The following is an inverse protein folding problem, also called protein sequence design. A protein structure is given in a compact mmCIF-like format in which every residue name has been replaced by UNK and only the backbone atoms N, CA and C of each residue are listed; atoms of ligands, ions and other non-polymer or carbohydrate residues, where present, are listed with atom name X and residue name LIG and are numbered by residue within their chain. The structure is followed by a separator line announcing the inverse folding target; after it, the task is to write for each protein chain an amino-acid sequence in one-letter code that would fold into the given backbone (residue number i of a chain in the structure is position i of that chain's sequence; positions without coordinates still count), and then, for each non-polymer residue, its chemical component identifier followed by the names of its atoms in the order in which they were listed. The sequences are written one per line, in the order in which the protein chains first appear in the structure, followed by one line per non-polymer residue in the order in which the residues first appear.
data_IF_694955370691
#
_entry.id   IF_694955370691
#
_cell.length_a   1.000
_cell.length_b   1.000
_cell.length_c   1.000
_cell.angle_alpha   90.00
_cell.angle_beta   90.00
_cell.angle_gamma   90.00
#
_symmetry.space_group_name_H-M   'P 1'
#
loop_
_entity.id
_entity.type
_entity.pdbx_description
1 polymer ?
#
# COMPACT_ATOMS: atom_id res chain seq x y z
N UNK A 1 56.55 -10.04 6.15
CA UNK A 1 55.73 -9.55 5.05
C UNK A 1 54.63 -8.54 5.76
N UNK A 2 54.67 -7.16 4.80
CA UNK A 2 54.16 -6.20 5.59
C UNK A 2 52.79 -6.21 5.28
N UNK A 3 52.00 -6.38 6.38
CA UNK A 3 50.80 -6.93 5.99
C UNK A 3 50.14 -5.17 5.59
N UNK A 4 50.11 -4.82 3.93
CA UNK A 4 48.82 -3.80 3.87
C UNK A 4 47.29 -3.63 4.46
N UNK A 5 47.72 -2.67 5.29
CA UNK A 5 46.28 -2.39 5.86
C UNK A 5 45.58 -2.01 4.95
N UNK A 6 44.09 -2.85 5.11
CA UNK A 6 43.23 -3.02 3.74
C UNK A 6 42.37 -1.51 3.80
N UNK A 7 41.90 -0.84 4.55
CA UNK A 7 41.64 0.59 4.88
C UNK A 7 42.27 1.58 4.24
N UNK A 8 42.48 2.84 4.09
CA UNK A 8 42.86 3.96 4.31
C UNK A 8 43.09 4.56 5.68
N UNK A 9 44.26 5.33 6.09
CA UNK A 9 44.15 5.93 7.45
C UNK A 9 42.90 7.04 7.32
N UNK A 10 42.19 7.01 8.26
CA UNK A 10 40.95 8.14 8.52
C UNK A 10 41.23 9.08 9.64
N UNK A 11 41.61 10.40 9.57
CA UNK A 11 40.97 11.57 10.52
C UNK A 11 39.52 12.11 10.88
N UNK A 12 38.97 11.53 11.99
CA UNK A 12 37.12 12.27 12.31
C UNK A 12 37.19 13.24 13.04
N UNK A 13 36.95 14.25 11.99
CA UNK A 13 36.42 15.30 13.01
C UNK A 13 34.59 15.60 12.81
N UNK A 14 34.17 16.57 13.81
CA UNK A 14 32.67 16.96 13.91
C UNK A 14 32.52 18.26 13.33
N UNK A 15 33.81 18.65 12.73
CA UNK A 15 33.22 20.48 12.34
C UNK A 15 32.38 20.67 10.66
N UNK A 16 31.98 19.37 10.05
CA UNK A 16 31.38 19.62 8.59
C UNK A 16 30.43 20.29 8.60
N UNK A 17 30.76 21.03 7.70
CA UNK A 17 29.11 22.36 7.62
C UNK A 17 28.66 22.22 6.57
N UNK A 18 27.09 22.29 6.25
CA UNK A 18 26.30 22.37 5.24
C UNK A 18 25.90 20.66 4.72
N UNK A 19 26.64 19.50 5.60
CA UNK A 19 26.13 18.10 5.70
C UNK A 19 25.08 18.06 5.92
N UNK A 20 24.37 17.19 5.35
CA UNK A 20 23.27 16.62 5.06
C UNK A 20 22.98 15.09 5.18
N UNK A 21 22.77 14.52 6.15
CA UNK A 21 22.17 12.89 5.65
C UNK A 21 20.69 12.74 5.25
N UNK A 22 20.09 11.73 4.67
CA UNK A 22 19.04 11.59 4.24
C UNK A 22 18.68 12.45 3.29
N UNK A 23 19.14 13.24 2.36
CA UNK A 23 18.89 14.46 1.39
C UNK A 23 17.95 13.96 0.66
N UNK A 24 18.19 13.31 -0.04
CA UNK A 24 17.14 12.40 -0.97
C UNK A 24 15.36 12.57 -0.46
N UNK A 25 15.21 12.44 0.81
CA UNK A 25 13.68 12.47 1.66
C UNK A 25 13.57 13.82 1.47
N UNK A 26 14.44 14.89 1.33
CA UNK A 26 13.74 15.90 0.61
C UNK A 26 12.27 15.69 -0.50
N UNK A 27 12.92 14.96 -1.54
CA UNK A 27 11.80 14.52 -2.88
C UNK A 27 10.69 14.20 -2.24
N UNK A 28 10.43 13.24 -0.80
CA UNK A 28 9.36 12.87 -0.26
C UNK A 28 8.45 14.38 0.17
N UNK A 29 9.23 15.40 1.00
CA UNK A 29 8.59 16.56 1.13
C UNK A 29 8.68 16.87 0.19
N UNK A 30 8.96 17.45 -0.84
CA UNK A 30 8.52 18.17 -2.39
C UNK A 30 7.30 17.70 -2.83
N UNK A 31 6.90 16.15 -3.40
CA UNK A 31 5.65 15.70 -3.63
C UNK A 31 4.33 15.72 -2.56
N UNK A 32 4.64 15.86 -1.18
CA UNK A 32 3.70 16.40 -0.66
C UNK A 32 3.06 17.78 -1.51
N UNK A 33 4.19 18.67 -1.12
CA UNK A 33 3.99 19.66 -0.99
C UNK A 33 3.48 20.07 -2.74
N UNK A 34 3.87 19.72 -3.94
CA UNK A 34 2.95 19.52 -4.93
C UNK A 34 1.99 19.11 -4.91
N UNK A 35 1.41 17.92 -5.00
CA UNK A 35 0.25 17.35 -4.99
C UNK A 35 -0.66 18.16 -3.77
N UNK A 36 -0.36 19.53 -3.19
CA UNK A 36 -1.11 20.23 -2.52
C UNK A 36 -1.79 19.28 -1.00
N UNK A 37 -0.92 18.12 -0.89
CA UNK A 37 -1.27 17.05 0.70
C UNK A 37 -0.58 18.16 1.63
N UNK A 38 -0.08 18.66 1.73
CA UNK A 38 0.40 20.11 2.80
C UNK A 38 -0.54 20.48 3.04
N UNK A 39 -1.03 21.40 2.06
CA UNK A 39 -2.03 22.39 2.53
C UNK A 39 -3.34 22.28 2.35
N UNK A 40 -3.62 20.75 2.37
CA UNK A 40 -4.98 20.05 2.65
C UNK A 40 -5.38 19.51 3.99
N UNK A 41 -3.71 18.91 4.77
CA UNK A 41 -3.79 18.34 5.58
C UNK A 41 -3.69 19.43 6.79
N UNK A 42 -3.13 20.98 6.43
CA UNK A 42 -3.50 22.08 7.53
C UNK A 42 -4.86 22.14 7.36
N UNK A 43 -5.50 22.27 6.19
CA UNK A 43 -7.20 22.69 6.21
C UNK A 43 -7.39 21.84 7.38
N UNK A 44 -7.10 20.22 6.93
CA UNK A 44 -8.09 19.12 8.00
C UNK A 44 -7.64 19.64 9.63
N UNK A 45 -6.54 19.78 9.78
CA UNK A 45 -6.53 20.08 11.45
C UNK A 45 -6.24 21.56 12.09
N UNK A 46 -7.09 22.65 11.02
CA UNK A 46 -7.18 23.73 11.50
C UNK A 46 -8.10 23.94 12.45
N UNK A 47 -9.38 23.25 12.79
CA UNK A 47 -10.02 23.42 13.41
C UNK A 47 -9.45 22.38 15.23
N UNK A 48 -8.47 22.11 15.30
CA UNK A 48 -7.88 21.83 16.23
C UNK A 48 -6.91 23.05 17.13
N UNK A 49 -6.72 24.17 16.33
CA UNK A 49 -5.86 25.29 16.58
C UNK A 49 -6.88 25.96 17.78
N UNK A 50 -6.81 25.74 18.91
CA UNK A 50 -7.47 27.03 19.70
C UNK A 50 -6.43 28.02 20.45
N UNK A 51 -5.17 28.03 19.97
CA UNK A 51 -3.86 29.12 20.12
C UNK A 51 -3.17 28.57 19.41
N UNK A 52 -2.59 30.06 19.04
CA UNK A 52 -1.59 30.32 17.90
C UNK A 52 -0.51 29.32 18.64
N UNK A 53 -0.05 28.23 17.35
CA UNK A 53 1.06 27.44 17.97
C UNK A 53 1.99 27.92 16.85
N UNK A 54 3.17 27.09 17.27
CA UNK A 54 4.53 27.39 16.57
C UNK A 54 4.39 26.55 15.36
N UNK A 55 3.85 25.35 15.24
CA UNK A 55 3.78 24.30 14.36
C UNK A 55 2.45 24.32 14.20
N UNK A 56 2.25 24.18 12.49
CA UNK A 56 1.41 23.53 12.17
C UNK A 56 0.84 22.56 12.16
N UNK A 57 -0.23 21.69 12.58
CA UNK A 57 -0.61 20.54 12.42
C UNK A 57 -0.63 19.28 11.51
N UNK A 58 -1.24 20.02 10.88
CA UNK A 58 -1.34 19.27 9.19
C UNK A 58 0.35 18.84 8.71
N UNK A 59 0.80 20.32 8.80
CA UNK A 59 2.61 19.81 8.63
C UNK A 59 3.02 18.79 9.37
N UNK A 60 2.73 19.26 11.31
CA UNK A 60 3.30 18.01 11.79
C UNK A 60 2.96 16.19 11.23
N UNK A 61 2.24 15.96 10.87
CA UNK A 61 1.20 15.04 9.82
C UNK A 61 1.93 14.25 9.01
N UNK A 62 2.62 15.24 8.03
CA UNK A 62 3.22 15.68 6.61
C UNK A 62 4.86 15.46 7.23
N UNK A 63 5.20 15.64 8.37
CA UNK A 63 6.60 14.81 8.71
C UNK A 63 6.71 14.00 9.06
N UNK A 64 5.63 13.24 10.02
CA UNK A 64 5.42 12.49 10.50
C UNK A 64 5.51 11.05 9.11
N UNK A 65 4.45 11.24 8.06
CA UNK A 65 4.54 10.76 6.91
C UNK A 65 5.62 10.30 6.48
N UNK A 66 6.81 11.46 5.95
CA UNK A 66 7.70 11.72 5.82
C UNK A 66 8.71 10.73 6.26
N UNK A 67 8.68 11.07 7.25
CA UNK A 67 9.47 10.27 8.47
C UNK A 67 9.53 8.40 8.49
N UNK A 68 8.19 8.21 8.46
CA UNK A 68 7.39 6.83 8.45
C UNK A 68 8.18 6.07 6.89
N UNK A 69 8.20 6.82 5.66
CA UNK A 69 8.33 6.81 4.27
C UNK A 69 10.03 7.36 4.25
N UNK A 70 10.90 7.31 5.42
CA UNK A 70 11.83 7.68 5.68
C UNK A 70 12.74 6.39 6.33
N UNK A 71 12.12 5.38 6.86
CA UNK A 71 12.37 4.15 7.96
C UNK A 71 11.80 4.34 9.04
N UNK A 72 11.13 5.42 9.74
CA UNK A 72 11.06 5.72 10.95
C UNK A 72 10.18 4.57 11.45
N UNK A 73 9.93 4.38 12.62
CA UNK A 73 8.97 3.42 13.07
C UNK A 73 8.21 4.09 14.64
N UNK A 74 8.22 5.25 14.88
CA UNK A 74 8.05 5.69 16.31
C UNK A 74 8.02 7.13 16.21
N UNK A 75 7.47 7.84 16.84
CA UNK A 75 7.38 9.54 17.31
C UNK A 75 9.01 10.16 17.54
N UNK A 76 9.98 9.43 17.87
CA UNK A 76 11.38 9.90 18.81
C UNK A 76 11.85 9.77 16.93
N UNK A 77 11.83 9.16 15.86
CA UNK A 77 12.10 9.28 14.63
C UNK A 77 11.88 10.37 13.65
N UNK A 78 10.98 11.59 13.96
CA UNK A 78 10.54 12.90 13.98
C UNK A 78 12.12 13.67 13.74
N UNK A 79 13.06 12.95 14.66
CA UNK A 79 14.54 13.88 15.22
C UNK A 79 15.39 13.44 13.41
N UNK A 80 15.10 13.09 12.85
CA UNK A 80 16.02 12.81 11.24
C UNK A 80 16.03 13.91 10.38
N UNK A 81 14.52 14.31 10.49
CA UNK A 81 14.27 15.26 9.58
C UNK A 81 14.66 17.22 10.49
N UNK A 82 13.89 16.69 11.95
CA UNK A 82 14.48 18.09 12.70
C UNK A 82 15.37 18.61 12.83
N UNK A 83 16.52 17.67 13.40
CA UNK A 83 18.19 17.80 12.92
C UNK A 83 18.76 18.49 11.81
N UNK A 84 17.40 18.32 10.61
CA UNK A 84 18.15 19.02 9.46
C UNK A 84 17.44 20.34 8.93
N UNK A 85 17.41 21.09 9.13
CA UNK A 85 16.52 22.54 9.25
C UNK A 85 16.77 23.32 7.89
N UNK A 86 17.50 23.00 7.21
CA UNK A 86 18.31 23.74 6.16
C UNK A 86 17.49 22.37 4.93
N UNK A 87 17.19 21.61 5.11
CA UNK A 87 16.41 20.67 4.32
C UNK A 87 14.50 20.47 4.20
N UNK A 88 14.48 20.51 5.77
CA UNK A 88 12.90 20.51 6.41
C UNK A 88 12.31 21.26 6.96
N UNK A 89 13.28 22.63 7.37
CA UNK A 89 12.64 23.69 7.80
C UNK A 89 12.56 23.39 8.83
N UNK A 90 11.59 23.76 10.03
CA UNK A 90 11.43 24.18 11.28
C UNK A 90 10.29 22.54 11.80
N UNK A 91 10.88 21.63 12.06
CA UNK A 91 9.75 20.49 12.39
C UNK A 91 9.41 20.27 14.10
N UNK A 92 8.49 19.83 14.14
CA UNK A 92 7.93 19.61 15.91
C UNK A 92 8.82 18.74 16.60
N UNK A 93 8.92 19.05 17.77
CA UNK A 93 9.20 17.91 18.79
C UNK A 93 8.16 16.80 18.91
N UNK A 94 9.31 15.86 19.25
CA UNK A 94 8.02 14.57 19.91
C UNK A 94 7.04 14.93 20.51
N UNK A 95 7.31 15.36 21.59
CA UNK A 95 6.16 16.04 22.34
C UNK A 95 4.76 16.78 21.70
N UNK A 96 5.66 17.48 20.90
CA UNK A 96 4.39 18.05 20.00
C UNK A 96 3.72 17.29 19.09
N UNK A 97 4.31 16.28 18.16
CA UNK A 97 3.60 15.69 17.38
C UNK A 97 2.83 14.57 18.04
N UNK A 98 2.91 13.98 19.53
CA UNK A 98 2.21 13.29 20.07
C UNK A 98 1.13 13.97 20.46
N UNK A 99 1.27 15.30 20.79
CA UNK A 99 0.01 16.05 20.93
C UNK A 99 -0.65 15.97 19.91
N UNK A 100 -0.37 16.57 18.50
CA UNK A 100 -0.93 16.33 17.44
C UNK A 100 -1.88 15.48 17.06
N UNK A 101 -1.54 13.99 17.27
CA UNK A 101 -1.61 13.04 16.92
C UNK A 101 -2.95 12.38 18.36
N UNK A 102 -2.88 12.63 19.16
CA UNK A 102 -3.67 12.58 20.59
C UNK A 102 -5.33 13.79 20.34
N UNK A 103 -4.95 15.07 19.07
CA UNK A 103 -6.07 15.70 18.75
C UNK A 103 -6.72 15.06 17.73
N UNK A 104 -6.37 14.10 17.01
CA UNK A 104 -6.86 13.57 15.74
C UNK A 104 -8.00 12.45 16.51
N UNK A 105 -9.18 12.81 16.03
CA UNK A 105 -10.47 12.42 16.33
C UNK A 105 -11.33 11.60 14.86
N UNK A 106 -12.03 11.12 15.05
CA UNK A 106 -12.86 10.38 14.07
C UNK A 106 -13.06 11.17 12.86
N UNK A 107 -13.95 12.57 13.46
CA UNK A 107 -14.00 14.03 12.12
C UNK A 107 -12.78 13.87 11.60
N UNK A 108 -11.43 13.99 12.15
CA UNK A 108 -10.13 14.96 11.78
C UNK A 108 -9.84 13.60 11.01
N UNK A 109 -9.42 12.10 11.66
CA UNK A 109 -9.40 11.40 10.58
C UNK A 109 -10.11 11.61 9.35
N UNK A 110 -11.86 11.55 9.21
CA UNK A 110 -12.03 11.64 7.74
C UNK A 110 -11.89 12.91 7.14
N UNK A 111 -11.34 13.63 7.73
CA UNK A 111 -10.42 14.83 7.06
C UNK A 111 -9.49 14.66 6.49
N UNK A 112 -8.62 14.28 7.00
CA UNK A 112 -7.26 13.12 6.70
C UNK A 112 -7.53 13.03 5.51
N UNK A 113 -8.30 11.25 5.65
CA UNK A 113 -8.38 11.23 4.61
C UNK A 113 -9.17 11.50 3.01
N UNK A 114 -9.64 12.56 3.35
CA UNK A 114 -10.12 13.72 2.06
C UNK A 114 -9.17 14.15 1.96
N UNK A 115 -7.84 14.77 2.74
CA UNK A 115 -6.87 15.31 2.49
C UNK A 115 -5.91 14.24 1.16
N UNK A 116 -5.94 13.45 1.92
CA UNK A 116 -4.99 12.01 1.04
C UNK A 116 -5.64 11.77 -0.21
N UNK A 117 -7.11 11.92 -0.53
CA UNK A 117 -7.75 11.98 -1.74
C UNK A 117 -7.52 12.97 -2.98
N UNK A 118 -7.26 14.02 -2.17
CA UNK A 118 -7.04 15.28 -2.94
C UNK A 118 -5.54 14.89 -3.43
N UNK A 119 -4.93 15.27 -2.74
CA UNK A 119 -3.30 14.85 -3.14
C UNK A 119 -2.96 13.59 -4.35
N UNK A 120 -4.18 12.41 -4.46
CA UNK A 120 -4.17 11.58 -5.31
C UNK A 120 -4.87 11.84 -6.29
N UNK A 121 -5.79 12.86 -5.67
CA UNK A 121 -6.52 13.58 -7.46
C UNK A 121 -5.21 14.25 -8.86
N UNK A 122 -4.14 15.25 -7.80
CA UNK A 122 -3.85 15.94 -8.38
C UNK A 122 -2.29 14.87 -9.07
N UNK A 123 -2.01 13.97 -8.36
CA UNK A 123 -0.87 13.01 -8.66
C UNK A 123 -1.56 12.15 -9.94
N UNK A 124 -2.72 12.47 -10.34
CA UNK A 124 -3.33 11.15 -11.06
C UNK A 124 -3.35 12.50 -12.46
N UNK A 125 -3.86 13.39 -12.04
CA UNK A 125 -3.80 14.72 -13.18
C UNK A 125 -2.43 14.93 -13.41
N UNK A 126 -1.52 15.03 -13.15
CA UNK A 126 0.20 15.08 -13.24
C UNK A 126 0.47 14.13 -14.07
N UNK A 127 0.02 12.73 -14.27
CA UNK A 127 0.30 11.63 -14.59
C UNK A 127 0.25 10.09 -14.54
N UNK A 128 -0.24 9.66 -13.44
CA UNK A 128 -0.03 8.64 -12.17
C UNK A 128 -1.34 7.96 -12.33
N UNK A 129 -2.41 8.63 -13.18
CA UNK A 129 -3.83 7.85 -13.70
C UNK A 129 -3.72 7.12 -14.61
N UNK A 130 -3.89 5.73 -13.71
CA UNK A 130 -3.89 4.07 -14.30
C UNK A 130 -4.91 3.65 -15.38
N UNK A 131 -6.17 4.65 -15.03
CA UNK A 131 -7.35 4.46 -16.26
C UNK A 131 -7.16 4.31 -17.54
N UNK A 132 -5.76 4.78 -18.35
CA UNK A 132 -5.61 4.69 -19.30
C UNK A 132 -4.77 3.43 -20.19
N UNK A 133 -4.17 2.87 -18.60
CA UNK A 133 -3.27 1.32 -19.31
C UNK A 133 -3.63 0.29 -18.48
N UNK A 134 -4.95 0.17 -18.00
CA UNK A 134 -5.80 -0.45 -17.15
C UNK A 134 -6.88 -0.95 -17.43
N UNK A 135 -7.74 -1.88 -17.18
CA UNK A 135 -9.27 -1.69 -17.38
C UNK A 135 -9.25 -3.49 -17.18
N UNK A 136 -10.00 -4.08 -16.12
CA UNK A 136 -10.45 -2.94 -15.03
C UNK A 136 -9.84 -2.08 -14.15
N UNK A 137 -9.79 -1.27 -13.42
CA UNK A 137 -8.93 -0.44 -12.24
C UNK A 137 -9.14 -1.76 -11.14
N UNK A 138 -7.97 -2.28 -10.48
CA UNK A 138 -8.14 -3.54 -9.71
C UNK A 138 -7.76 -2.72 -8.37
N UNK A 139 -8.23 -3.26 -7.49
CA UNK A 139 -8.58 -3.30 -5.98
C UNK A 139 -8.11 -4.54 -5.21
N UNK A 140 -7.14 -4.27 -4.47
CA UNK A 140 -6.59 -5.44 -4.24
C UNK A 140 -7.01 -5.22 -2.44
N UNK A 141 -7.83 -6.44 -1.73
CA UNK A 141 -8.34 -6.64 -0.09
C UNK A 141 -7.52 -7.35 0.13
N UNK A 142 -6.82 -7.18 1.25
CA UNK A 142 -6.08 -8.07 2.59
C UNK A 142 -5.57 -8.07 3.66
N UNK A 143 -6.04 -8.88 4.57
CA UNK A 143 -5.29 -8.66 6.20
C UNK A 143 -4.18 -8.86 6.51
N UNK A 144 -3.51 -8.53 7.28
CA UNK A 144 -2.18 -8.75 7.98
C UNK A 144 -1.98 -8.76 9.51
N UNK A 145 -1.17 -9.74 10.11
CA UNK A 145 -1.17 -9.45 11.34
C UNK A 145 0.02 -8.81 11.69
N UNK A 146 -0.15 -7.96 13.16
CA UNK A 146 1.02 -7.22 13.86
C UNK A 146 0.91 -7.27 14.95
N UNK A 147 2.33 -7.86 14.99
CA UNK A 147 2.24 -8.15 16.50
C UNK A 147 2.47 -7.04 17.64
N UNK A 148 2.41 -7.26 18.71
CA UNK A 148 2.06 -6.13 20.02
C UNK A 148 3.17 -6.96 21.24
N UNK A 149 3.97 -6.02 21.28
CA UNK A 149 5.19 -6.80 22.77
C UNK A 149 4.38 -5.90 24.21
N UNK A 150 3.58 -5.30 24.22
CA UNK A 150 3.24 -5.14 25.05
C UNK A 150 1.38 -5.17 25.02
N UNK A 151 0.99 -4.99 26.52
CA UNK A 151 -0.49 -4.67 26.59
C UNK A 151 -0.97 -3.04 25.88
N UNK A 152 -1.82 -3.05 25.11
CA UNK A 152 -2.31 -1.77 24.39
C UNK A 152 -3.52 -2.42 24.10
N UNK A 153 -4.40 -1.03 23.84
CA UNK A 153 -5.70 -0.93 24.12
C UNK A 153 -5.90 -1.63 22.88
N UNK A 154 -7.21 -2.88 22.90
CA UNK A 154 -7.46 -3.69 21.53
C UNK A 154 -6.45 -5.04 21.12
N UNK A 155 -5.40 -5.05 21.92
CA UNK A 155 -3.99 -5.90 21.59
C UNK A 155 -4.82 -6.82 22.08
N UNK A 156 -4.93 -8.26 21.11
CA UNK A 156 -5.48 -9.11 21.31
C UNK A 156 -4.67 -10.22 20.85
N UNK A 157 -5.44 -11.66 21.16
CA UNK A 157 -4.85 -13.12 20.62
C UNK A 157 -5.08 -12.96 19.00
N UNK A 158 -3.94 -13.47 18.36
CA UNK A 158 -4.26 -13.63 16.91
C UNK A 158 -4.33 -15.45 17.03
N UNK A 159 -4.90 -15.83 15.18
CA UNK A 159 -4.83 -17.13 14.72
C UNK A 159 -3.84 -18.10 15.05
N UNK A 160 -2.89 -16.75 14.94
CA UNK A 160 -1.80 -17.54 14.66
C UNK A 160 -1.10 -17.87 16.00
N UNK A 161 -1.54 -17.83 17.38
CA UNK A 161 -0.99 -17.96 18.67
C UNK A 161 0.23 -16.86 18.69
N UNK A 162 0.30 -15.55 18.05
CA UNK A 162 0.61 -14.22 18.44
C UNK A 162 -0.18 -13.45 19.51
N UNK A 163 0.31 -12.39 19.71
CA UNK A 163 -0.79 -11.39 20.32
C UNK A 163 -0.40 -9.77 19.78
N UNK A 164 -1.65 -8.69 19.11
CA UNK A 164 -1.70 -7.85 18.43
C UNK A 164 -2.40 -7.39 17.96
N UNK A 165 -2.50 -6.88 16.62
CA UNK A 165 -3.60 -6.98 15.96
C UNK A 165 -3.88 -7.35 14.13
N UNK A 166 -4.35 -6.97 13.66
CA UNK A 166 -5.21 -7.49 12.82
C UNK A 166 -5.65 -6.41 11.48
N UNK A 167 -4.71 -5.50 11.27
CA UNK A 167 -5.39 -4.94 9.98
C UNK A 167 -5.92 -5.11 8.79
N UNK A 168 -6.90 -4.88 8.43
CA UNK A 168 -7.40 -5.02 6.91
C UNK A 168 -7.25 -3.70 5.80
N UNK A 169 -6.16 -4.38 4.69
CA UNK A 169 -5.81 -3.59 3.77
C UNK A 169 -6.61 -3.39 2.45
N UNK A 170 -6.09 -2.14 1.55
CA UNK A 170 -7.01 -1.89 0.47
C UNK A 170 -5.87 -1.14 -0.46
N UNK A 171 -5.27 -1.83 -1.68
CA UNK A 171 -4.36 -1.30 -2.43
C UNK A 171 -4.82 -1.12 -3.77
N UNK A 172 -4.16 -0.44 -4.65
CA UNK A 172 -4.42 -0.05 -6.30
C UNK A 172 -3.14 -1.30 -6.50
N UNK A 173 -3.63 -1.69 -7.36
CA UNK A 173 -2.77 -3.01 -7.94
C UNK A 173 -1.63 -2.37 -8.92
N UNK A 174 -2.28 -1.97 -9.86
CA UNK A 174 -1.18 -1.10 -11.38
C UNK A 174 -0.45 0.27 -10.62
N UNK A 175 -0.63 0.64 -9.38
CA UNK A 175 0.03 2.04 -8.67
C UNK A 175 1.04 1.79 -7.87
N UNK A 176 0.09 0.79 -6.53
CA UNK A 176 0.74 0.01 -5.88
C UNK A 176 0.49 1.65 -4.24
N UNK A 177 -0.50 2.20 -4.71
CA UNK A 177 -1.15 3.37 -3.57
C UNK A 177 -1.76 2.34 -3.17
N UNK A 178 -1.70 2.78 -1.48
CA UNK A 178 -2.36 2.88 -0.33
C UNK A 178 -3.84 3.14 -0.17
N UNK A 179 -4.78 2.74 -0.84
CA UNK A 179 -6.15 3.38 -0.44
C UNK A 179 -7.17 3.48 0.81
N UNK A 180 -6.52 2.22 1.44
CA UNK A 180 -7.64 2.57 2.82
C UNK A 180 -6.83 1.30 3.76
N UNK A 181 -7.31 1.20 4.89
CA UNK A 181 -7.05 0.37 6.15
C UNK A 181 -7.79 0.77 7.35
N UNK A 182 -8.18 -0.06 7.66
CA UNK A 182 -9.11 -0.51 8.77
C UNK A 182 -8.25 -1.21 10.07
N UNK A 183 -7.64 -0.74 11.13
CA UNK A 183 -7.34 -1.26 12.31
C UNK A 183 -7.86 -2.43 13.07
N UNK A 184 -7.78 -3.74 13.37
CA UNK A 184 -8.50 -4.27 14.37
C UNK A 184 -8.21 -5.15 15.18
N UNK A 185 -8.59 -5.10 15.67
CA UNK A 185 -8.26 -6.79 17.13
C UNK A 185 -7.46 -7.66 16.85
N UNK A 186 -6.54 -8.06 17.12
CA UNK A 186 -5.97 -9.46 17.04
C UNK A 186 -7.00 -10.47 16.78
N UNK A 187 -7.61 -10.72 17.09
CA UNK A 187 -8.66 -11.56 17.67
C UNK A 187 -10.10 -11.35 16.56
N UNK A 188 -10.25 -10.19 16.09
CA UNK A 188 -11.34 -9.71 14.63
C UNK A 188 -11.45 -11.28 13.89
N UNK A 189 -12.24 -11.12 13.49
CA UNK A 189 -12.73 -12.28 12.25
C UNK A 189 -12.48 -12.18 11.15
N UNK A 190 -11.44 -12.86 10.03
CA UNK A 190 -11.07 -12.74 8.89
C UNK A 190 -12.52 -12.32 8.06
N UNK A 191 -13.47 -13.16 8.21
CA UNK A 191 -14.85 -13.04 7.76
C UNK A 191 -15.77 -11.96 7.67
N UNK A 192 -15.31 -11.40 8.30
CA UNK A 192 -16.16 -9.78 8.72
C UNK A 192 -16.78 -9.13 8.00
N UNK A 193 -17.72 -9.10 7.11
CA UNK A 193 -18.49 -8.75 5.97
C UNK A 193 -18.68 -7.03 6.21
N UNK A 194 -18.84 -6.65 7.13
CA UNK A 194 -18.66 -5.04 7.79
C UNK A 194 -17.47 -4.34 7.39
N UNK A 195 -16.69 -5.29 8.08
CA UNK A 195 -15.25 -4.15 8.10
C UNK A 195 -15.32 -4.51 6.37
N UNK A 196 -15.06 -5.65 5.42
CA UNK A 196 -15.04 -5.59 4.15
C UNK A 196 -15.49 -4.57 3.28
N UNK A 197 -16.88 -4.29 3.97
CA UNK A 197 -17.67 -3.15 3.41
C UNK A 197 -17.34 -1.63 3.50
N UNK A 198 -16.75 -1.43 4.59
CA UNK A 198 -16.45 -0.24 5.51
C UNK A 198 -14.90 0.24 4.86
N UNK A 199 -13.99 -0.79 4.56
CA UNK A 199 -12.63 -0.87 3.61
C UNK A 199 -13.16 -0.68 2.88
N UNK A 200 -14.25 -1.38 1.79
CA UNK A 200 -14.60 -0.57 0.48
C UNK A 200 -14.90 1.15 0.17
N UNK A 201 -15.97 1.35 0.93
CA UNK A 201 -16.12 2.58 1.28
C UNK A 201 -15.51 3.65 1.35
N UNK A 202 -13.83 3.62 2.11
CA UNK A 202 -13.33 4.15 2.40
C UNK A 202 -12.25 4.13 1.26
N UNK A 203 -12.22 3.20 0.43
CA UNK A 203 -10.91 2.90 -0.42
C UNK A 203 -11.61 3.45 -1.95
N UNK A 204 -13.25 3.13 -1.68
CA UNK A 204 -13.38 3.89 -2.92
C UNK A 204 -13.51 5.55 -2.89
N UNK A 205 -13.78 5.90 -1.72
CA UNK A 205 -13.53 7.48 -1.16
C UNK A 205 -12.60 8.15 -1.81
N UNK A 206 -11.13 7.49 -1.89
CA UNK A 206 -9.60 7.81 -2.01
C UNK A 206 -9.45 7.88 -3.68
N UNK A 207 -10.41 7.04 -4.46
CA UNK A 207 -10.40 7.47 -5.69
C UNK A 207 -10.50 8.34 -6.18
N UNK A 208 -10.07 9.21 -7.24
CA UNK A 208 -10.22 10.61 -8.06
C UNK A 208 -11.73 9.92 -8.85
N UNK A 209 -12.75 11.12 -8.23
CA UNK A 209 -14.49 10.65 -8.97
C UNK A 209 -13.84 11.62 -10.42
N UNK A 210 -14.67 11.45 -11.31
CA UNK A 210 -14.74 12.04 -12.62
C UNK A 210 -15.68 13.13 -12.32
N UNK A 211 -15.53 13.99 -12.48
CA UNK A 211 -17.20 14.84 -11.17
C UNK A 211 -17.87 15.33 -12.69
N UNK A 212 -18.49 14.53 -13.82
CA UNK A 212 -19.26 14.58 -14.50
C UNK A 212 -20.33 13.62 -14.85
N UNK A 213 -21.15 13.90 -14.05
CA UNK A 213 -22.80 12.82 -13.81
C UNK A 213 -23.15 12.99 -15.06
N UNK A 214 -22.78 12.93 -16.10
CA UNK A 214 -23.99 12.73 -17.50
C UNK A 214 -23.42 11.69 -18.58
N UNK A 215 -22.72 10.44 -17.70
CA UNK A 215 -22.56 8.89 -18.51
C UNK A 215 -22.78 8.00 -17.93
N UNK A 216 -23.76 7.46 -17.49
CA UNK A 216 -23.93 6.17 -16.67
C UNK A 216 -22.65 4.88 -17.65
N UNK A 217 -22.19 5.27 -18.45
CA UNK A 217 -21.72 4.46 -19.95
C UNK A 217 -19.96 4.46 -19.27
N UNK A 218 -19.70 6.03 -19.25
CA UNK A 218 -18.59 6.31 -18.63
C UNK A 218 -17.74 5.76 -17.57
N UNK A 219 -17.93 4.90 -16.75
CA UNK A 219 -17.49 4.75 -15.77
C UNK A 219 -16.40 3.80 -15.96
N UNK A 220 -15.89 3.99 -15.11
CA UNK A 220 -14.01 3.32 -14.95
C UNK A 220 -14.47 1.91 -14.52
N UNK A 221 -14.48 1.03 -15.28
CA UNK A 221 -14.54 -0.70 -14.66
C UNK A 221 -13.77 -0.44 -13.59
N UNK A 222 -14.04 -1.67 -12.42
CA UNK A 222 -13.41 -2.02 -11.78
C UNK A 222 -13.68 -3.20 -11.42
N UNK A 223 -12.77 -3.41 -10.54
CA UNK A 223 -12.45 -5.04 -9.87
C UNK A 223 -12.05 -5.08 -8.53
N UNK A 224 -12.56 -5.31 -8.02
CA UNK A 224 -11.95 -6.38 -6.41
C UNK A 224 -11.41 -7.66 -6.30
N UNK A 225 -10.22 -8.13 -5.57
CA UNK A 225 -9.85 -9.04 -5.73
C UNK A 225 -9.40 -9.03 -4.23
N UNK A 226 -9.75 -10.79 -3.52
CA UNK A 226 -9.61 -10.64 -1.84
C UNK A 226 -9.34 -12.29 -2.19
N UNK A 227 -8.31 -12.43 -1.03
CA UNK A 227 -8.38 -13.80 -0.82
C UNK A 227 -9.98 -14.55 -0.19
N UNK A 228 -9.78 -15.98 0.41
CA UNK A 228 -10.82 -16.62 0.43
C UNK A 228 -12.19 -15.50 2.10
N UNK A 229 -11.19 -14.63 2.97
CA UNK A 229 -11.65 -14.00 4.17
C UNK A 229 -12.67 -13.04 3.50
N UNK A 230 -12.52 -12.56 1.58
CA UNK A 230 -13.69 -11.74 1.41
C UNK A 230 -14.82 -12.37 1.23
N UNK A 231 -15.00 -14.57 0.90
CA UNK A 231 -16.33 -14.48 0.23
C UNK A 231 -17.34 -14.33 1.43
N UNK A 232 -17.56 -13.70 1.62
CA UNK A 232 -19.27 -13.20 2.13
C UNK A 232 -20.56 -12.89 1.13
N UNK A 233 -21.40 -13.24 1.31
CA UNK A 233 -22.58 -12.64 0.76
C UNK A 233 -22.85 -11.32 0.29
N UNK A 234 -22.53 -10.45 1.77
CA UNK A 234 -22.83 -9.23 2.07
C UNK A 234 -21.81 -9.07 1.55
N UNK A 235 -20.55 -8.75 1.70
CA UNK A 235 -19.83 -8.19 0.74
C UNK A 235 -19.71 -8.48 -0.81
N UNK A 236 -20.03 -9.16 -1.15
CA UNK A 236 -20.33 -9.93 -2.93
C UNK A 236 -21.25 -8.88 -3.41
N UNK A 237 -22.67 -9.40 -2.50
CA UNK A 237 -24.02 -8.06 -2.50
C UNK A 237 -23.18 -6.30 -2.79
N UNK A 238 -22.63 -6.24 -1.88
CA UNK A 238 -22.40 -5.05 -2.17
C UNK A 238 -21.15 -4.62 -2.85
N UNK A 239 -20.40 -5.18 -3.83
CA UNK A 239 -20.07 -4.95 -4.70
C UNK A 239 -20.79 -4.67 -6.11
N UNK A 240 -21.31 -6.05 -6.04
CA UNK A 240 -22.45 -5.97 -7.19
C UNK A 240 -23.41 -4.69 -7.13
N UNK A 241 -24.08 -4.36 -5.98
CA UNK A 241 -25.14 -3.07 -6.07
C UNK A 241 -24.21 -1.74 -6.38
N UNK A 242 -23.02 -1.63 -6.37
CA UNK A 242 -22.07 -0.70 -7.25
C UNK A 242 -21.27 -0.95 -8.47
N UNK A 243 -22.05 -1.99 -9.04
CA UNK A 243 -20.81 -2.44 -10.23
C UNK A 243 -19.61 -2.44 -10.17
N UNK A 244 -19.49 -3.10 -8.90
CA UNK A 244 -18.01 -3.48 -9.42
C UNK A 244 -18.02 -5.35 -9.56
N UNK A 245 -16.91 -5.31 -10.08
CA UNK A 245 -16.99 -6.86 -11.10
C UNK A 245 -15.99 -7.25 -9.40
N UNK A 246 -16.03 -8.64 -9.37
CA UNK A 246 -15.17 -9.20 -7.97
C UNK A 246 -14.67 -10.24 -8.47
N UNK A 247 -13.43 -10.68 -7.75
CA UNK A 247 -12.39 -12.68 -7.51
C UNK A 247 -11.77 -12.35 -6.79
N UNK A 248 -12.75 -13.23 -5.68
CA UNK A 248 -12.27 -13.49 -4.37
C UNK A 248 -12.20 -15.12 -4.51
N UNK A 249 -11.12 -15.43 -3.53
CA UNK A 249 -10.27 -16.57 -3.07
C UNK A 249 -11.59 -17.57 -2.29
N UNK A 250 -11.97 -18.71 -2.48
CA UNK A 250 -12.87 -19.28 -1.86
C UNK A 250 -11.99 -20.78 -1.01
N UNK A 251 -12.89 -21.26 0.17
CA UNK A 251 -12.20 -22.26 0.37
C UNK A 251 -13.10 -23.24 0.16
N UNK A 252 -12.53 -24.11 0.15
CA UNK A 252 -11.95 -26.02 -0.38
C UNK A 252 -13.02 -26.44 0.72
N UNK A 253 -14.45 -26.41 0.51
CA UNK A 253 -15.39 -27.56 1.41
C UNK A 253 -15.64 -28.63 0.78
N UNK A 254 -16.44 -29.12 1.28
CA UNK A 254 -16.34 -30.77 0.84
C UNK A 254 -17.03 -31.38 -0.53
N UNK A 255 -18.02 -30.73 -0.36
CA UNK A 255 -18.63 -30.42 -1.72
C UNK A 255 -17.69 -29.77 -2.98
N UNK A 256 -17.18 -28.66 -2.98
CA UNK A 256 -16.31 -28.43 -3.74
C UNK A 256 -15.43 -28.83 -4.22
N UNK A 257 -14.88 -30.11 -2.91
CA UNK A 257 -13.71 -31.02 -3.09
C UNK A 257 -14.45 -32.11 -4.08
N UNK A 258 -15.59 -32.56 -3.52
CA UNK A 258 -16.10 -34.09 -4.23
C UNK A 258 -16.61 -33.26 -5.74
N UNK A 259 -16.44 -32.18 -5.78
CA UNK A 259 -17.09 -31.35 -7.28
C UNK A 259 -15.46 -31.32 -8.64
N UNK A 260 -14.38 -30.91 -7.39
CA UNK A 260 -13.30 -31.63 -8.45
C UNK A 260 -13.29 -33.10 -8.39
N UNK A 261 -13.19 -33.79 -7.99
CA UNK A 261 -12.69 -34.77 -8.10
C UNK A 261 -13.49 -36.22 -9.25
N UNK A 262 -14.93 -35.29 -9.50
CA UNK A 262 -15.77 -35.48 -10.31
C UNK A 262 -15.50 -34.88 -11.97
N UNK A 263 -15.24 -33.74 -11.72
CA UNK A 263 -14.18 -33.84 -13.32
C UNK A 263 -13.58 -34.58 -14.18
N UNK A 264 -13.93 -34.65 -15.26
CA UNK A 264 -13.24 -35.16 -16.66
C UNK A 264 -12.00 -34.58 -17.09
N UNK A 265 -11.02 -35.37 -17.16
CA UNK A 265 -9.80 -35.01 -17.68
C UNK A 265 -9.67 -34.26 -18.72
N UNK A 266 -10.30 -33.62 -19.58
CA UNK A 266 -10.98 -33.23 -20.69
C UNK A 266 -11.32 -31.76 -20.35
N UNK A 267 -11.82 -31.53 -18.99
CA UNK A 267 -12.35 -30.28 -19.13
C UNK A 267 -11.23 -29.10 -18.52
N UNK A 268 -10.23 -29.64 -18.03
CA UNK A 268 -8.64 -29.15 -17.46
C UNK A 268 -8.10 -28.73 -18.96
N UNK A 269 -7.95 -27.33 -18.62
CA UNK A 269 -7.07 -26.30 -19.52
C UNK A 269 -6.05 -25.88 -19.06
N UNK A 270 -4.85 -25.68 -19.74
CA UNK A 270 -3.48 -25.20 -19.50
C UNK A 270 -4.04 -24.28 -18.91
N UNK A 271 -3.42 -23.76 -17.52
CA UNK A 271 -3.58 -22.28 -16.73
C UNK A 271 -2.43 -21.57 -17.44
N UNK A 272 -2.42 -20.36 -17.18
CA UNK A 272 -1.48 -18.67 -18.26
C UNK A 272 -0.58 -18.56 -17.01
N UNK A 273 0.82 -18.01 -17.50
CA UNK A 273 2.03 -17.48 -16.11
C UNK A 273 1.20 -15.65 -16.25
N UNK A 274 1.95 -15.02 -15.71
CA UNK A 274 1.67 -13.21 -15.49
C UNK A 274 1.70 -13.18 -17.00
N UNK A 275 2.65 -13.33 -18.11
CA UNK A 275 2.64 -12.90 -19.50
C UNK A 275 1.85 -13.48 -20.65
N UNK A 276 0.77 -13.91 -19.67
CA UNK A 276 -0.47 -14.96 -20.84
C UNK A 276 0.28 -15.80 -21.16
N UNK A 277 1.51 -16.58 -21.30
CA UNK A 277 2.04 -17.59 -21.59
C UNK A 277 1.77 -18.69 -21.03
N UNK A 278 1.45 -20.26 -21.48
CA UNK A 278 0.86 -21.38 -21.10
C UNK A 278 1.64 -21.74 -20.03
N UNK A 279 1.75 -22.62 -19.06
CA UNK A 279 1.88 -23.41 -18.04
C UNK A 279 1.64 -24.79 -17.92
N UNK A 280 2.96 -25.66 -18.17
CA UNK A 280 2.95 -26.92 -18.25
C UNK A 280 2.78 -27.46 -16.48
N UNK A 281 2.75 -26.67 -15.68
CA UNK A 281 2.78 -27.17 -14.06
C UNK A 281 1.44 -26.71 -13.75
N UNK A 282 0.80 -26.38 -14.33
CA UNK A 282 -0.67 -25.71 -13.53
C UNK A 282 -2.16 -26.17 -14.81
N UNK A 283 -3.28 -26.41 -14.60
CA UNK A 283 -4.47 -26.13 -14.96
C UNK A 283 -5.49 -25.83 -14.35
N UNK A 284 -6.43 -25.13 -15.28
CA UNK A 284 -8.04 -24.60 -14.71
C UNK A 284 -8.93 -25.20 -15.29
N UNK A 285 -9.82 -25.18 -14.93
CA UNK A 285 -11.21 -25.60 -15.32
C UNK A 285 -12.53 -25.07 -13.96
N UNK A 286 -13.78 -25.02 -14.72
CA UNK A 286 -14.81 -24.71 -14.07
C UNK A 286 -15.75 -25.19 -13.61
N UNK A 287 -15.91 -24.90 -12.09
CA UNK A 287 -16.91 -25.76 -11.43
C UNK A 287 -18.08 -25.09 -11.29
N UNK A 288 -18.63 -24.52 -11.65
CA UNK A 288 -20.10 -23.75 -11.94
C UNK A 288 -21.13 -24.36 -11.92
N UNK A 289 -21.31 -25.29 -12.74
CA UNK A 289 -22.65 -26.44 -12.75
C UNK A 289 -22.44 -27.43 -11.82
N UNK A 290 -21.10 -27.78 -10.88
CA UNK A 290 -21.08 -28.48 -10.39
C UNK A 290 -21.44 -28.74 -8.74
N UNK A 291 -20.99 -27.44 -8.20
CA UNK A 291 -21.64 -26.70 -7.35
C UNK A 291 -22.73 -25.76 -6.87
N UNK A 292 -23.11 -25.85 -5.83
CA UNK A 292 -24.43 -25.38 -5.36
C UNK A 292 -24.36 -23.46 -5.15
N UNK A 293 -24.48 -22.35 -6.05
CA UNK A 293 -24.44 -21.35 -5.76
C UNK A 293 -25.24 -20.46 -5.64
N UNK A 294 -27.05 -20.96 -5.61
CA UNK A 294 -27.82 -20.02 -5.44
C UNK A 294 -27.62 -19.35 -4.71
N UNK A 295 -27.11 -19.50 -3.66
CA UNK A 295 -26.98 -18.29 -2.73
C UNK A 295 -25.78 -17.20 -2.90
N UNK A 296 -25.05 -17.26 -4.13
CA UNK A 296 -24.50 -16.45 -4.28
C UNK A 296 -25.25 -15.28 -5.36
N UNK A 297 -24.59 -14.01 -5.67
CA UNK A 297 -25.51 -13.50 -6.83
C UNK A 297 -25.87 -14.12 -7.84
N UNK A 298 -26.60 -13.75 -9.24
CA UNK A 298 -26.61 -14.38 -10.52
C UNK A 298 -25.34 -14.36 -11.38
N UNK A 299 -25.02 -14.92 -11.99
CA UNK A 299 -23.56 -15.42 -12.78
C UNK A 299 -22.63 -15.36 -11.84
N UNK A 300 -22.59 -15.59 -11.16
CA UNK A 300 -21.23 -15.97 -10.19
C UNK A 300 -20.80 -17.16 -10.93
N UNK A 301 -19.65 -17.21 -10.78
CA UNK A 301 -19.01 -18.44 -11.71
C UNK A 301 -17.79 -18.75 -10.68
N UNK A 302 -17.82 -20.40 -10.45
CA UNK A 302 -16.73 -20.84 -9.70
C UNK A 302 -15.78 -21.27 -10.43
N UNK A 303 -13.84 -21.13 -10.22
CA UNK A 303 -13.14 -21.48 -11.05
C UNK A 303 -12.27 -22.02 -9.77
N UNK A 304 -11.18 -23.61 -10.61
CA UNK A 304 -10.35 -24.05 -9.98
C UNK A 304 -9.18 -24.33 -11.02
N UNK A 305 -8.38 -23.85 -10.11
CA UNK A 305 -6.82 -24.33 -10.41
C UNK A 305 -6.28 -25.22 -9.75
N UNK A 306 -5.82 -26.02 -10.64
CA UNK A 306 -4.51 -27.13 -9.72
C UNK A 306 -3.38 -27.28 -10.59
N UNK A 307 -2.12 -27.17 -9.44
CA UNK A 307 -0.99 -27.55 -9.76
C UNK A 307 0.18 -28.42 -9.50
N UNK A 308 1.22 -29.10 -10.18
CA UNK A 308 1.68 -29.81 -9.16
C UNK A 308 2.43 -29.00 -8.29
N UNK A 309 2.85 -29.76 -6.79
CA UNK A 309 2.97 -29.37 -6.02
C UNK A 309 4.65 -29.08 -6.26
N UNK A 310 5.26 -28.22 -5.71
CA UNK A 310 6.73 -27.66 -5.75
C UNK A 310 7.38 -29.13 -5.44
N UNK A 311 8.99 -29.32 -5.61
CA UNK A 311 9.94 -30.13 -4.77
C UNK A 311 10.11 -29.88 -3.18
N UNK A 312 9.91 -30.09 -2.68
CA UNK A 312 9.73 -30.18 -1.17
C UNK A 312 8.39 -29.57 -0.64
N UNK A 313 7.62 -29.46 -1.63
CA UNK A 313 6.25 -28.78 -0.80
C UNK A 313 5.56 -30.27 0.31
N UNK A 314 4.83 -30.13 1.29
CA UNK A 314 4.45 -30.68 2.13
C UNK A 314 2.86 -31.20 1.59
N UNK A 315 2.75 -32.02 1.21
CA UNK A 315 1.32 -32.75 0.57
C UNK A 315 -0.06 -32.43 2.11
N UNK A 316 -1.02 -32.17 1.92
CA UNK A 316 -1.96 -31.98 2.49
C UNK A 316 -2.60 -33.35 2.06
N UNK A 317 -2.55 -34.02 3.47
CA UNK A 317 -3.65 -35.58 3.18
C UNK A 317 -5.54 -35.38 2.50
N UNK A 318 -5.25 -33.75 2.66
CA UNK A 318 -6.92 -33.35 1.53
C UNK A 318 -6.68 -32.89 0.46
N UNK A 319 -5.25 -32.93 0.00
CA UNK A 319 -5.41 -32.68 -1.73
C UNK A 319 -5.98 -33.60 -2.36
N UNK A 320 -6.75 -33.27 -3.31
CA UNK A 320 -7.71 -34.25 -4.27
C UNK A 320 -6.19 -34.96 -5.22
N UNK A 321 -6.19 -36.24 -5.23
CA UNK A 321 -5.62 -36.51 -6.86
C UNK A 321 -4.18 -36.19 -6.71
N UNK A 322 -3.73 -35.73 -5.85
CA UNK A 322 -2.07 -35.06 -5.61
C UNK A 322 -1.79 -34.09 -5.89
N UNK A 323 -2.55 -33.13 -6.74
CA UNK A 323 -2.42 -31.77 -7.02
C UNK A 323 -2.46 -30.78 -6.04
N UNK A 324 -2.02 -29.53 -5.82
CA UNK A 324 -2.65 -28.01 -5.13
C UNK A 324 -3.65 -27.80 -5.88
N UNK A 325 -5.08 -27.50 -5.51
CA UNK A 325 -5.86 -26.50 -5.64
C UNK A 325 -6.29 -25.23 -5.07
N UNK A 326 -6.50 -24.59 -5.95
CA UNK A 326 -7.05 -23.64 -5.53
C UNK A 326 -8.17 -22.58 -5.97
N UNK A 327 -9.22 -22.16 -5.22
CA UNK A 327 -10.85 -21.88 -5.77
C UNK A 327 -10.64 -20.74 -5.47
N UNK A 328 -11.64 -19.71 -6.45
CA UNK A 328 -11.86 -18.39 -6.69
C UNK A 328 -13.23 -18.73 -7.38
N UNK A 329 -14.63 -17.27 -6.72
CA UNK A 329 -15.65 -16.92 -7.23
C UNK A 329 -15.05 -15.86 -8.03
N UNK A 330 -16.13 -15.54 -8.96
CA UNK A 330 -16.38 -14.12 -9.86
C UNK A 330 -17.20 -14.01 -10.64
N UNK A 331 -17.56 -12.83 -11.08
CA UNK A 331 -18.76 -12.55 -11.83
C UNK A 331 -18.41 -12.20 -13.32
N UNK A 332 -17.21 -11.83 -13.53
CA UNK A 332 -16.46 -11.78 -14.74
C UNK A 332 -17.28 -12.75 -16.17
N UNK A 333 -17.84 -11.89 -16.88
CA UNK A 333 -18.67 -12.79 -18.19
C UNK A 333 -17.14 -12.68 -19.51
N UNK A 334 -16.25 -12.85 -18.70
CA UNK A 334 -15.04 -13.09 -19.90
C UNK A 334 -15.19 -15.02 -19.83
N UNK A 335 -15.32 -15.59 -21.06
CA UNK A 335 -15.19 -16.63 -21.10
C UNK A 335 -13.70 -17.40 -20.77
N UNK A 336 -12.73 -16.94 -21.02
CA UNK A 336 -11.15 -17.30 -20.55
C UNK A 336 -11.02 -17.66 -19.39
N UNK A 337 -11.14 -18.96 -18.93
CA UNK A 337 -10.89 -18.99 -17.73
C UNK A 337 -9.79 -19.52 -17.05
N UNK A 338 -8.40 -19.13 -18.32
CA UNK A 338 -7.23 -19.30 -17.72
C UNK A 338 -6.97 -17.91 -17.75
N UNK A 339 -7.32 -16.86 -18.29
CA UNK A 339 -7.10 -15.35 -18.46
C UNK A 339 -7.80 -15.13 -16.90
N UNK A 340 -8.58 -15.08 -16.22
CA UNK A 340 -9.60 -15.08 -15.55
C UNK A 340 -8.66 -15.86 -13.90
N UNK A 341 -8.24 -16.77 -14.05
CA UNK A 341 -7.28 -17.52 -12.97
C UNK A 341 -5.74 -16.54 -12.55
N UNK A 342 -5.39 -16.60 -13.99
CA UNK A 342 -3.90 -15.15 -14.07
C UNK A 342 -4.14 -14.33 -13.42
N UNK A 343 -5.75 -13.20 -13.43
CA UNK A 343 -5.77 -12.59 -12.74
C UNK A 343 -6.12 -12.30 -11.40
N UNK A 344 -6.96 -13.38 -11.09
CA UNK A 344 -7.30 -13.76 -9.62
C UNK A 344 -5.38 -14.11 -9.39
N UNK A 345 -4.78 -14.93 -9.64
CA UNK A 345 -3.43 -15.07 -9.03
C UNK A 345 -2.70 -13.96 -9.05
N UNK A 346 -2.89 -12.86 -10.03
CA UNK A 346 -1.90 -11.26 -9.35
C UNK A 346 -2.50 -10.62 -7.76
N UNK A 347 -3.63 -11.25 -7.43
CA UNK A 347 -3.68 -10.76 -5.99
C UNK A 347 -2.68 -10.83 -5.23
N UNK A 348 -1.68 -11.95 -5.36
CA UNK A 348 -0.41 -12.31 -4.56
C UNK A 348 0.55 -11.31 -4.23
N UNK A 349 0.67 -9.96 -5.60
CA UNK A 349 0.75 -8.25 -5.18
C UNK A 349 0.46 -8.01 -4.17
N UNK A 350 -0.60 -8.18 -3.61
CA UNK A 350 -0.99 -7.60 -2.32
C UNK A 350 -0.11 -7.73 -1.26
N UNK A 351 0.27 -9.26 -0.91
CA UNK A 351 1.20 -9.56 -0.23
C UNK A 351 2.69 -8.88 0.17
N UNK A 352 3.42 -8.68 -1.29
CA UNK A 352 4.92 -7.44 -1.69
C UNK A 352 4.06 -5.91 -0.70
N UNK A 353 3.13 -5.88 -1.21
CA UNK A 353 2.47 -4.86 -0.69
C UNK A 353 2.73 -4.15 0.69
N UNK A 354 2.01 -5.13 1.61
CA UNK A 354 1.92 -5.23 2.54
C UNK A 354 3.38 -5.25 3.90
N UNK A 355 4.14 -6.18 3.15
CA UNK A 355 5.45 -6.67 3.15
C UNK A 355 6.25 -4.98 2.96
N UNK A 356 6.21 -4.14 2.29
CA UNK A 356 6.31 -3.11 2.04
C UNK A 356 5.98 -2.23 3.16
N UNK A 357 4.70 -2.13 3.32
CA UNK A 357 4.03 -1.44 4.64
C UNK A 357 4.87 -2.11 6.26
N UNK A 358 4.46 -3.06 6.34
CA UNK A 358 5.57 -3.40 7.18
C UNK A 358 6.77 -3.05 7.61
N UNK A 359 7.40 -2.97 6.67
CA UNK A 359 9.07 -1.96 6.42
C UNK A 359 8.64 -0.74 6.26
N UNK A 360 7.49 -0.04 6.30
CA UNK A 360 6.94 1.03 6.24
C UNK A 360 6.28 1.68 7.40
N UNK A 361 6.71 1.26 8.75
CA UNK A 361 5.69 1.63 9.94
C UNK A 361 5.13 0.71 10.45
N UNK A 362 4.33 0.06 9.32
CA UNK A 362 3.04 -0.78 10.27
C UNK A 362 3.69 -1.72 10.81
N UNK A 363 4.91 -2.33 11.06
CA UNK A 363 4.99 -3.20 11.90
C UNK A 363 5.52 -2.79 13.23
N UNK A 364 5.39 -1.55 13.18
CA UNK A 364 5.04 -0.84 15.17
C UNK A 364 3.87 0.03 15.23
N UNK A 365 3.13 -0.64 16.01
CA UNK A 365 1.77 0.38 16.41
C UNK A 365 2.19 0.93 18.16
N UNK A 366 2.88 2.30 17.45
CA UNK A 366 3.66 2.68 18.65
C UNK A 366 3.18 3.26 19.55
N UNK A 367 1.71 3.32 20.15
CA UNK A 367 1.09 4.20 21.10
C UNK A 367 0.32 3.13 21.79
N UNK A 368 -0.30 3.44 22.98
CA UNK A 368 -0.74 2.90 24.15
C UNK A 368 -2.20 2.50 23.75
N UNK A 369 -3.06 3.95 23.06
CA UNK A 369 -4.47 3.85 22.63
C UNK A 369 -4.51 3.41 21.68
N UNK A 370 -5.72 2.77 21.15
CA UNK A 370 -6.48 2.44 19.88
C UNK A 370 -6.31 3.53 18.93
N UNK A 371 -6.98 4.45 19.47
CA UNK A 371 -7.49 5.68 18.22
C UNK A 371 -5.63 6.11 17.79
N UNK A 372 -5.18 6.28 18.73
CA UNK A 372 -3.58 6.77 17.74
C UNK A 372 -3.31 5.86 17.39
N UNK A 373 -3.39 4.63 17.09
CA UNK A 373 -2.57 3.50 16.40
C UNK A 373 -3.37 3.42 15.09
N UNK A 374 -4.96 3.94 15.05
CA UNK A 374 -5.67 4.09 13.86
C UNK A 374 -5.02 5.31 13.16
N UNK A 375 -5.17 6.43 13.69
CA UNK A 375 -4.20 7.50 13.45
C UNK A 375 -3.15 7.01 12.78
N UNK A 376 -1.80 6.28 13.38
CA UNK A 376 -0.76 5.78 12.90
C UNK A 376 -1.09 5.16 11.64
N UNK A 377 -1.72 4.28 11.24
CA UNK A 377 -1.99 3.28 10.39
C UNK A 377 -2.53 4.34 8.77
N UNK A 378 -3.32 5.24 9.42
CA UNK A 378 -3.21 6.29 8.09
C UNK A 378 -2.27 6.89 7.97
N UNK A 379 -1.17 7.28 8.62
CA UNK A 379 0.28 8.25 8.16
C UNK A 379 0.96 6.87 8.08
N UNK A 380 0.82 5.61 8.07
CA UNK A 380 1.18 4.93 7.21
C UNK A 380 1.26 4.77 5.72
N UNK A 381 0.14 4.57 5.79
CA UNK A 381 -0.46 4.52 4.42
C UNK A 381 -0.58 5.89 3.50
N UNK A 382 -0.82 6.89 4.10
CA UNK A 382 -0.04 8.56 3.65
C UNK A 382 1.85 8.06 3.01
N UNK A 383 2.34 7.67 3.99
CA UNK A 383 3.68 7.26 4.03
C UNK A 383 3.91 6.43 2.58
N UNK A 384 3.33 5.51 2.28
CA UNK A 384 3.21 4.64 1.06
C UNK A 384 2.57 5.25 -0.04
N UNK A 385 1.75 6.02 0.21
CA UNK A 385 1.46 6.64 -1.12
C UNK A 385 2.31 8.25 -1.51
N UNK A 386 2.94 8.71 -0.89
CA UNK A 386 4.10 9.41 -0.95
C UNK A 386 5.58 8.78 -1.94
N UNK A 387 5.28 7.52 -1.59
CA UNK A 387 6.31 6.63 -2.13
C UNK A 387 6.01 6.35 -3.37
N UNK A 388 4.83 5.95 -3.67
CA UNK A 388 4.22 5.40 -5.13
C UNK A 388 3.71 6.71 -5.93
N UNK A 389 3.78 8.04 -5.24
CA UNK A 389 3.63 9.49 -6.24
C UNK A 389 5.19 9.67 -6.24
N UNK A 390 6.14 9.98 -5.70
CA UNK A 390 7.86 10.16 -6.04
C UNK A 390 7.83 8.78 -7.02
N UNK A 391 7.87 7.46 -7.12
CA UNK A 391 8.11 6.47 -7.91
C UNK A 391 7.33 6.65 -8.96
N UNK A 392 5.74 6.95 -9.28
CA UNK A 392 4.96 7.14 -10.65
C UNK A 392 4.91 8.88 -11.26
N UNK A 393 5.75 9.25 -10.32
CA UNK A 393 5.69 10.56 -11.21
C UNK A 393 6.80 11.31 -11.46
N UNK A 394 8.42 10.26 -10.99
CA UNK A 394 9.39 11.28 -10.35
C UNK A 394 10.33 10.33 -11.26
N UNK A 395 10.01 8.78 -10.90
CA UNK A 395 11.37 7.79 -10.85
C UNK A 395 11.23 7.02 -12.57
N UNK A 396 12.20 6.41 -13.06
CA UNK A 396 12.32 5.52 -13.92
C UNK A 396 12.60 4.40 -14.08
N UNK A 397 12.97 3.18 -15.09
CA UNK A 397 13.11 2.08 -15.04
C UNK A 397 13.20 1.30 -13.75
N UNK A 398 14.07 0.56 -13.24
CA UNK A 398 14.37 -0.63 -11.71
C UNK A 398 14.09 0.28 -10.31
N UNK A 399 14.13 2.09 -10.50
CA UNK A 399 13.76 2.73 -9.37
C UNK A 399 12.45 2.76 -9.51
N UNK A 400 11.21 2.89 -10.37
CA UNK A 400 10.03 3.23 -10.32
C UNK A 400 8.83 1.73 -9.67
N UNK A 401 10.07 0.38 -9.87
CA UNK A 401 9.22 -0.85 -9.01
C UNK A 401 9.71 -1.04 -7.52
N UNK A 402 11.05 -0.28 -7.25
CA UNK A 402 11.57 -0.37 -6.29
C UNK A 402 11.05 -0.25 -4.93
N UNK A 403 11.63 -1.77 -3.96
CA UNK A 403 10.94 -1.96 -2.73
C UNK A 403 11.40 -0.55 -1.86
N UNK A 404 10.93 -0.35 -0.64
CA UNK A 404 11.29 0.71 0.21
C UNK A 404 12.69 0.93 1.09
N UNK A 405 13.05 -0.59 0.87
CA UNK A 405 14.31 -0.48 1.70
C UNK A 405 15.49 -0.35 0.26
N UNK A 406 15.12 -0.43 -0.64
CA UNK A 406 16.07 0.24 -1.81
C UNK A 406 16.17 1.34 -2.02
N UNK A 407 15.21 2.23 -2.27
CA UNK A 407 14.46 3.28 -2.94
C UNK A 407 15.45 4.35 -1.40
N UNK A 408 15.64 3.87 0.00
CA UNK A 408 15.84 4.39 1.21
C UNK A 408 17.60 3.90 1.04
N UNK A 409 17.91 3.44 0.84
CA UNK A 409 19.57 2.58 0.28
C UNK A 409 19.93 3.78 -0.60
N UNK A 410 18.94 3.67 -1.85
CA UNK A 410 19.74 4.14 -3.39
C UNK A 410 19.57 5.71 -3.50
N UNK A 411 18.08 6.18 -2.51
CA UNK A 411 18.07 7.33 -3.31
C UNK A 411 17.99 8.71 -1.91
N UNK A 412 16.92 7.86 -0.95
CA UNK A 412 16.76 8.86 0.07
C UNK A 412 17.66 9.05 1.50
N UNK A 413 18.31 7.91 2.10
CA UNK A 413 19.42 7.77 2.83
C UNK A 413 20.91 8.24 1.80
N UNK A 414 20.70 9.10 0.78
CA UNK A 414 22.06 9.81 0.33
C UNK A 414 22.37 11.00 0.80
N UNK A 415 24.03 11.17 1.25
CA UNK A 415 24.87 12.06 2.05
C UNK A 415 24.24 13.48 0.63
N UNK A 416 24.62 14.50 1.34
CA UNK A 416 24.27 15.90 0.48
C UNK A 416 25.08 16.83 1.15
N UNK A 417 25.44 18.26 0.68
CA UNK A 417 25.78 19.13 0.85
C UNK A 417 25.02 20.46 0.73
N UNK A 418 24.76 21.40 1.52
CA UNK A 418 23.72 22.66 0.67
C UNK A 418 24.48 23.36 1.33
N UNK A 419 24.88 24.61 0.10
CA UNK A 419 25.58 25.78 0.17
C UNK A 419 24.53 27.03 -0.39
N UNK A 420 24.52 27.92 0.63
CA UNK A 420 23.78 29.24 0.31
C UNK A 420 24.51 30.13 -0.56
N UNK A 421 24.08 30.93 -1.53
CA UNK A 421 24.39 32.11 -2.28
C UNK A 421 23.62 33.06 -2.61
N UNK A 422 23.52 33.71 -1.74
CA UNK A 422 22.87 34.97 -1.60
C UNK A 422 21.24 34.64 -1.33
N UNK A 423 20.37 34.32 -1.98
CA UNK A 423 19.08 33.80 -1.84
C UNK A 423 18.79 32.50 -1.82
N UNK A 424 20.14 31.56 -2.42
CA UNK A 424 19.35 30.68 -3.15
C UNK A 424 20.50 29.38 -2.67
N UNK A 425 19.58 28.69 -2.02
CA UNK A 425 20.26 27.09 -1.37
C UNK A 425 20.34 25.94 -2.52
N UNK A 426 21.44 25.54 -3.03
CA UNK A 426 21.92 24.57 -3.07
C UNK A 426 22.16 22.97 -2.66
N UNK A 427 21.59 21.95 -2.54
CA UNK A 427 21.78 21.16 -2.33
C UNK A 427 22.60 20.22 -3.65
N UNK A 428 24.04 20.14 -3.05
CA UNK A 428 25.11 19.39 -3.94
C UNK A 428 25.27 17.59 -3.25
N UNK A 429 24.45 16.97 -4.00
CA UNK A 429 24.91 15.08 -3.98
C UNK A 429 26.52 14.68 -4.07
N UNK A 430 27.04 13.72 -3.85
CA UNK A 430 27.50 13.15 -3.96
C UNK A 430 27.66 12.74 -5.64
N UNK A 431 28.92 12.96 -6.28
CA UNK A 431 28.95 12.89 -7.32
C UNK A 431 29.28 11.50 -7.67
N UNK A 432 30.11 10.75 -7.30
CA UNK A 432 30.70 9.19 -7.18
C UNK A 432 29.70 8.34 -7.00
N UNK A 433 27.96 8.82 -6.33
CA UNK A 433 27.03 8.05 -5.69
C UNK A 433 26.24 7.52 -7.11
N UNK A 434 26.04 6.06 -7.44
CA UNK A 434 26.00 5.69 -8.61
C UNK A 434 24.24 6.61 -9.16
N UNK A 435 23.13 6.20 -7.90
CA UNK A 435 21.99 6.98 -8.38
C UNK A 435 21.97 8.62 -8.11
N UNK A 436 23.01 9.35 -7.84
CA UNK A 436 23.01 10.69 -7.40
C UNK A 436 22.62 11.65 -9.03
N UNK A 437 22.70 11.08 -10.11
CA UNK A 437 22.12 12.03 -11.23
C UNK A 437 20.43 11.68 -11.43
N UNK A 438 20.30 10.17 -10.89
CA UNK A 438 18.78 10.09 -10.79
C UNK A 438 18.35 10.75 -10.36
N UNK A 439 18.84 10.72 -8.53
CA UNK A 439 17.62 11.55 -7.64
C UNK A 439 18.47 13.12 -8.27
N UNK A 440 18.88 14.00 -8.73
CA UNK A 440 18.79 15.22 -9.47
C UNK A 440 17.42 15.26 -10.42
N UNK A 441 17.44 14.19 -11.59
CA UNK A 441 16.80 14.28 -12.39
C UNK A 441 15.46 14.23 -11.64
N UNK A 442 14.67 13.26 -10.69
CA UNK A 442 13.63 13.36 -9.85
C UNK A 442 13.34 14.31 -9.44
N UNK A 443 14.35 15.33 -8.98
CA UNK A 443 13.49 16.57 -8.53
C UNK A 443 13.34 17.89 -9.53
N UNK A 444 14.20 17.23 -10.79
CA UNK A 444 13.85 18.23 -11.86
C UNK A 444 12.21 17.69 -12.52
N UNK A 445 12.16 16.67 -12.63
CA UNK A 445 11.47 16.05 -13.26
C UNK A 445 9.94 16.52 -12.64
N UNK A 446 9.54 16.37 -10.95
CA UNK A 446 8.89 16.46 -10.23
C UNK A 446 8.43 18.01 -10.00
N UNK A 447 9.51 19.25 -10.01
CA UNK A 447 9.12 20.88 -10.24
C UNK A 447 8.88 21.43 -11.72
N UNK A 448 9.02 19.91 -12.23
CA UNK A 448 8.51 20.41 -13.61
C UNK A 448 6.69 19.85 -14.05
N UNK A 449 6.20 19.27 -13.50
CA UNK A 449 4.92 19.02 -13.51
C UNK A 449 4.18 19.61 -12.95
N UNK A 450 3.10 19.93 -13.73
CA UNK A 450 1.65 20.70 -13.79
C UNK A 450 0.94 20.12 -12.56
N UNK A 451 0.43 20.94 -12.04
CA UNK A 451 -0.53 20.11 -10.72
C UNK A 451 -1.37 20.91 -10.77
N UNK A 452 -3.03 20.51 -10.91
CA UNK A 452 -3.90 21.16 -10.79
C UNK A 452 -4.26 21.73 -9.13
N UNK A 453 -4.12 22.22 -8.53
CA UNK A 453 -4.25 22.69 -6.84
C UNK A 453 -5.53 23.09 -6.59
#
# INVERSE_FOLDING_TARGET
MKVSKRLPALRVTSDGKGVAAHAGSRLLAEVAEVTGLTGAMSRAMAPTVVRRRHHDPGQVLVDLAVTIADGGDCLSDLAVLRNQPALFGSVASTPTASRVVDDVDAERLGAIRAARARARTAAWAAGLDPTSKVNPVILDFDATLVDSHSEKECAAPTYKHGFGFQPLLCYLDATGEALAGILRPGNASPFDAADHVALLELALAQLPVKSDGEDPESGVAMLVRADSAGASHVFVEALRDRGIEFSIGFQMHEEVRLAICELAGSTWMEAMDRDLEPRDDAQVAELTEWVDLSGWPPGTRMIVRRELPHPGATFNLFDPLGFRHQVFISDSADPDIAYLEARQRGHARVEDRIRCAKDTGLRNLPFPAFENNVCWVELVLMAQDLMAFVQGLALDGDMAGAEPKRLRYTLLHVAGRITTTGRMSTLHLQCEWPWARQLADAFTKLRGLSFVT
#
